data_IF_078705718680
#
_entry.id   IF_078705718680
#
_cell.length_a   1.000
_cell.length_b   1.000
_cell.length_c   1.000
_cell.angle_alpha   90.00
_cell.angle_beta   90.00
_cell.angle_gamma   90.00
#
_symmetry.space_group_name_H-M   'P 1'
#
loop_
_entity.id
_entity.type
_entity.pdbx_description
1 polymer ?
#
# COMPACT_ATOMS: atom_id res chain seq x y z
N UNK A 1 -15.66 -10.44 30.67
CA UNK A 1 -14.81 -9.00 30.84
C UNK A 1 -14.49 -9.18 29.26
N UNK A 2 -15.13 -8.43 28.40
CA UNK A 2 -15.25 -7.87 27.26
C UNK A 2 -16.30 -7.49 26.53
N UNK A 3 -16.16 -6.00 27.83
CA UNK A 3 -17.20 -5.21 26.44
C UNK A 3 -16.95 -3.53 26.85
N UNK A 4 -14.88 -3.66 27.03
CA UNK A 4 -14.41 -2.03 26.41
C UNK A 4 -13.84 -2.60 25.04
N UNK A 5 -13.38 -4.01 24.58
CA UNK A 5 -12.45 -3.54 23.55
C UNK A 5 -13.32 -3.36 22.06
N UNK A 6 -14.35 -3.89 21.86
CA UNK A 6 -14.79 -3.21 20.82
C UNK A 6 -14.99 -1.57 20.83
N UNK A 7 -15.09 -0.83 21.72
CA UNK A 7 -15.89 0.65 21.80
C UNK A 7 -14.44 1.62 21.30
N UNK A 8 -13.19 0.36 21.35
CA UNK A 8 -11.88 1.17 20.74
C UNK A 8 -11.49 0.99 19.36
N UNK A 9 -12.22 -0.15 18.95
CA UNK A 9 -11.54 0.24 17.11
C UNK A 9 -12.24 1.20 16.13
N UNK A 10 -11.16 1.78 15.69
CA UNK A 10 -11.86 2.76 14.72
C UNK A 10 -11.32 4.26 15.41
N UNK A 11 -11.41 4.33 16.74
CA UNK A 11 -11.22 5.85 17.11
C UNK A 11 -10.33 7.06 16.52
N UNK A 12 -9.22 5.97 16.10
CA UNK A 12 -8.04 6.75 14.96
C UNK A 12 -8.77 7.31 13.71
N UNK A 13 -9.37 6.69 12.93
CA UNK A 13 -9.49 6.68 11.29
C UNK A 13 -11.20 8.03 11.61
N UNK A 14 -11.54 8.31 13.01
CA UNK A 14 -12.14 9.47 12.93
C UNK A 14 -11.28 10.75 14.02
N UNK A 15 -10.28 9.98 14.12
CA UNK A 15 -9.16 11.44 14.41
C UNK A 15 -9.55 12.86 13.85
N UNK A 16 -9.38 13.91 13.88
CA UNK A 16 -9.36 15.39 13.54
C UNK A 16 -7.37 15.72 13.29
N UNK A 17 -6.88 14.69 13.58
CA UNK A 17 -5.74 15.02 13.31
C UNK A 17 -5.47 14.35 11.69
N UNK A 18 -5.37 14.60 10.40
CA UNK A 18 -5.42 14.06 9.02
C UNK A 18 -4.37 13.28 9.33
N UNK A 19 -2.97 13.20 10.08
CA UNK A 19 -1.94 12.58 10.13
C UNK A 19 -2.14 11.02 10.81
N UNK A 20 -2.65 11.39 11.76
CA UNK A 20 -3.28 10.03 12.69
C UNK A 20 -4.17 9.18 12.35
N UNK A 21 -5.64 10.52 11.48
CA UNK A 21 -6.58 9.34 10.48
C UNK A 21 -5.76 8.91 9.02
N UNK A 22 -4.78 9.23 8.40
CA UNK A 22 -4.14 8.84 7.31
C UNK A 22 -3.14 6.96 7.88
N UNK A 23 -2.52 7.51 9.35
CA UNK A 23 -1.80 6.38 9.93
C UNK A 23 -3.13 4.89 10.16
N UNK A 24 -4.22 5.64 10.64
CA UNK A 24 -5.26 4.10 10.74
C UNK A 24 -6.12 3.89 9.12
N UNK A 25 -6.10 4.57 8.09
CA UNK A 25 -6.47 4.33 7.32
C UNK A 25 -5.90 3.36 6.52
N UNK A 26 -4.31 3.45 6.35
CA UNK A 26 -2.93 3.00 6.09
C UNK A 26 -3.52 1.58 6.63
N UNK A 27 -3.13 1.68 7.84
CA UNK A 27 -3.09 0.00 8.79
C UNK A 27 -4.69 -0.74 8.32
N UNK A 28 -5.80 -0.12 8.46
CA UNK A 28 -6.82 -0.86 8.21
C UNK A 28 -6.66 -1.45 6.50
N UNK A 29 -6.43 -0.16 5.88
CA UNK A 29 -6.44 -0.73 4.03
C UNK A 29 -5.45 -2.04 3.94
N UNK A 30 -4.55 -1.96 4.25
CA UNK A 30 -3.14 -2.56 3.66
C UNK A 30 -3.38 -3.83 4.45
N UNK A 31 -3.79 -4.19 5.75
CA UNK A 31 -3.86 -5.25 6.59
C UNK A 31 -5.69 -6.67 6.10
N UNK A 32 -6.63 -5.56 5.31
CA UNK A 32 -7.47 -5.79 4.65
C UNK A 32 -7.17 -6.34 3.41
N UNK A 33 -6.20 -5.52 2.69
CA UNK A 33 -5.53 -5.54 1.08
C UNK A 33 -4.58 -7.06 1.38
N UNK A 34 -3.53 -7.56 2.33
CA UNK A 34 -3.02 -8.41 2.44
C UNK A 34 -4.05 -10.16 2.77
N UNK A 35 -4.63 -9.49 3.69
CA UNK A 35 -5.61 -10.82 4.20
C UNK A 35 -6.81 -10.77 3.34
N UNK A 36 -6.94 -10.25 1.97
CA UNK A 36 -8.06 -10.56 1.47
C UNK A 36 -7.65 -12.06 0.54
N UNK A 37 -9.17 -12.81 0.16
CA UNK A 37 -8.67 -14.12 -0.75
C UNK A 37 -8.36 -13.88 -1.64
N UNK A 38 -7.12 -15.26 -2.31
CA UNK A 38 -7.07 -14.75 -3.87
C UNK A 38 -8.16 -14.78 -4.64
N UNK A 39 -8.79 -13.89 -5.67
CA UNK A 39 -9.35 -13.69 -6.88
C UNK A 39 -10.49 -12.82 -6.50
N UNK A 40 -10.75 -12.02 -5.37
CA UNK A 40 -11.80 -11.47 -5.31
C UNK A 40 -11.44 -9.80 -5.67
N UNK A 41 -12.11 -9.07 -6.42
CA UNK A 41 -11.72 -7.73 -6.62
C UNK A 41 -11.68 -6.95 -5.71
N UNK A 42 -10.54 -6.20 -4.91
CA UNK A 42 -10.19 -5.23 -4.07
C UNK A 42 -10.24 -4.10 -4.62
N UNK A 43 -11.18 -3.24 -3.51
CA UNK A 43 -11.23 -2.07 -3.97
C UNK A 43 -10.28 -1.34 -4.18
N UNK A 44 -10.36 0.19 -4.38
CA UNK A 44 -9.16 1.27 -5.10
C UNK A 44 -8.66 1.35 -3.66
N UNK A 45 -7.16 1.77 -3.47
CA UNK A 45 -6.93 2.08 -2.43
C UNK A 45 -7.85 3.58 -2.05
N UNK A 46 -7.45 3.58 -0.64
CA UNK A 46 -8.48 4.90 -0.16
C UNK A 46 -7.74 6.07 -0.10
N UNK A 47 -6.82 6.24 -0.41
CA UNK A 47 -5.60 7.05 -0.33
C UNK A 47 -4.54 6.69 -1.05
N UNK A 48 -3.73 7.91 -1.90
CA UNK A 48 -2.18 7.87 -2.45
C UNK A 48 -1.00 7.17 -1.39
N UNK A 49 -1.43 7.33 -0.32
CA UNK A 49 -0.38 6.75 0.87
C UNK A 49 -0.92 5.54 0.67
N UNK A 50 -1.94 5.07 0.78
CA UNK A 50 -2.60 3.28 0.82
C UNK A 50 -2.12 2.93 -0.10
N UNK A 51 -2.32 3.21 -1.39
CA UNK A 51 -1.82 3.14 -2.56
C UNK A 51 -0.50 2.34 -2.79
N UNK A 52 0.49 3.19 -2.20
CA UNK A 52 2.27 3.91 -2.28
C UNK A 52 2.12 2.69 -1.51
N UNK A 53 1.46 1.87 -0.14
CA UNK A 53 2.00 1.53 0.43
C UNK A 53 1.60 -0.02 0.20
N UNK A 54 0.18 -0.73 -0.68
CA UNK A 54 -0.01 -1.86 -1.31
C UNK A 54 1.45 -1.99 -1.97
N UNK A 55 1.26 -1.16 -3.21
CA UNK A 55 2.86 -1.31 -4.25
C UNK A 55 3.83 -1.48 -3.64
N UNK A 56 4.61 -1.15 -2.56
CA UNK A 56 6.08 -1.01 -1.85
C UNK A 56 6.12 -2.35 -1.03
N UNK A 57 4.55 -2.75 -0.84
CA UNK A 57 4.46 -3.76 0.11
C UNK A 57 4.98 -4.63 -0.61
N UNK A 58 4.10 -5.16 -1.54
CA UNK A 58 4.03 -6.08 -2.94
C UNK A 58 5.75 -6.52 -3.09
N UNK A 59 6.26 -5.13 -3.70
CA UNK A 59 7.50 -5.11 -4.30
C UNK A 59 8.68 -5.58 -3.57
N UNK A 60 8.02 -5.50 -2.04
CA UNK A 60 9.05 -5.65 -0.96
C UNK A 60 9.12 -7.31 -0.84
N UNK A 61 7.96 -7.63 -0.97
CA UNK A 61 7.21 -9.26 -0.50
C UNK A 61 7.99 -9.69 -1.62
N UNK A 62 7.57 -9.25 -2.75
CA UNK A 62 8.08 -10.28 -4.02
C UNK A 62 9.90 -10.48 -4.29
N UNK A 63 10.51 -9.06 -3.85
CA UNK A 63 11.73 -8.97 -4.21
C UNK A 63 12.63 -9.93 -3.29
N UNK A 64 11.94 -9.76 -1.90
CA UNK A 64 12.87 -10.31 -0.60
C UNK A 64 11.86 -11.38 -0.12
N UNK A 65 11.56 -12.48 -0.91
CA UNK A 65 10.76 -13.91 -0.35
C UNK A 65 11.49 -14.72 1.26
N UNK A 66 12.93 -14.23 0.88
CA UNK A 66 13.86 -15.13 2.29
C UNK A 66 13.82 -14.24 3.40
N UNK A 67 13.61 -12.77 3.68
CA UNK A 67 13.40 -12.41 5.04
C UNK A 67 11.97 -12.67 5.68
N UNK A 68 10.70 -12.69 5.00
CA UNK A 68 9.70 -13.39 5.10
C UNK A 68 9.30 -14.90 5.43
N UNK A 69 10.60 -15.76 4.99
CA UNK A 69 10.31 -17.44 5.35
C UNK A 69 10.54 -17.20 6.82
N UNK A 70 11.20 -16.67 7.72
CA UNK A 70 11.43 -16.26 8.89
C UNK A 70 10.07 -16.23 9.87
N UNK A 71 9.40 -15.62 9.28
CA UNK A 71 8.61 -14.81 10.21
C UNK A 71 7.36 -16.24 10.73
N UNK A 72 7.06 -16.99 10.02
CA UNK A 72 6.00 -17.96 10.78
C UNK A 72 6.72 -18.57 12.18
N UNK A 73 7.83 -18.66 12.44
CA UNK A 73 8.96 -18.94 13.37
C UNK A 73 8.77 -18.00 14.05
N UNK A 74 8.96 -16.75 14.13
CA UNK A 74 8.76 -15.72 14.87
C UNK A 74 7.60 -15.59 15.39
N UNK A 75 6.29 -15.97 14.76
CA UNK A 75 5.05 -15.42 15.02
C UNK A 75 4.65 -16.61 15.59
N UNK A 76 5.23 -17.85 15.75
CA UNK A 76 4.60 -19.83 16.03
C UNK A 76 4.07 -19.27 17.18
N UNK A 77 4.62 -18.80 18.16
CA UNK A 77 3.99 -18.60 19.86
C UNK A 77 2.71 -17.62 19.80
N UNK A 78 2.83 -16.66 18.94
CA UNK A 78 1.56 -15.84 18.86
C UNK A 78 0.12 -16.33 19.34
N UNK A 79 -1.12 -15.89 20.15
CA UNK A 79 -2.08 -16.12 20.30
C UNK A 79 -3.01 -14.49 19.96
N UNK A 80 -4.39 -14.81 20.03
CA UNK A 80 -5.28 -13.29 19.91
C UNK A 80 -4.76 -12.59 21.27
N UNK A 81 -4.87 -13.44 22.32
CA UNK A 81 -4.28 -11.91 23.50
C UNK A 81 -2.85 -11.73 23.58
N UNK A 82 -2.14 -12.14 22.51
CA UNK A 82 -0.51 -11.82 22.33
C UNK A 82 -0.20 -10.88 20.92
N UNK A 83 -1.16 -11.08 20.35
CA UNK A 83 -0.48 -10.83 18.84
C UNK A 83 -0.07 -9.32 18.99
N UNK A 84 -0.86 -8.18 19.74
CA UNK A 84 -0.56 -6.41 19.68
C UNK A 84 0.58 -6.52 20.51
N UNK A 85 0.88 -7.20 21.81
CA UNK A 85 2.00 -6.87 22.40
C UNK A 85 3.14 -7.52 21.86
N UNK A 86 3.20 -8.72 21.15
CA UNK A 86 4.17 -9.67 20.02
C UNK A 86 4.64 -8.55 19.18
N UNK A 87 3.79 -8.07 18.16
CA UNK A 87 3.91 -6.68 17.25
C UNK A 87 4.37 -5.69 17.87
N UNK A 88 4.05 -4.74 18.60
CA UNK A 88 4.36 -3.74 19.37
C UNK A 88 5.84 -4.17 20.05
N UNK A 89 6.40 -5.32 20.52
CA UNK A 89 7.57 -5.69 21.05
C UNK A 89 8.60 -5.45 19.74
N UNK A 90 8.19 -6.07 19.16
CA UNK A 90 9.18 -6.28 17.85
C UNK A 90 9.11 -4.96 16.80
N UNK A 91 8.93 -4.36 16.42
CA UNK A 91 8.82 -2.73 16.22
C UNK A 91 9.06 -2.12 17.24
N UNK A 92 9.18 -2.17 18.61
CA UNK A 92 9.95 -1.00 19.72
C UNK A 92 11.59 -1.86 19.62
N UNK A 93 11.79 -2.60 19.14
CA UNK A 93 13.00 -2.94 19.06
C UNK A 93 13.72 -3.06 17.56
N UNK A 94 13.34 -3.34 16.60
CA UNK A 94 13.25 -2.64 15.26
C UNK A 94 13.53 -1.14 15.19
N UNK A 95 12.62 -0.52 15.58
CA UNK A 95 12.64 1.07 15.98
C UNK A 95 13.46 1.66 17.17
N UNK A 96 13.89 0.94 18.12
CA UNK A 96 14.63 1.67 19.00
C UNK A 96 16.15 2.23 18.59
N UNK A 97 17.07 1.44 17.96
CA UNK A 97 17.91 1.95 17.18
C UNK A 97 18.04 3.24 15.96
N UNK A 98 17.28 3.43 15.46
CA UNK A 98 16.62 4.56 14.66
C UNK A 98 15.69 5.48 15.77
N UNK A 99 15.86 5.41 16.58
CA UNK A 99 15.31 6.77 17.27
C UNK A 99 16.39 8.04 17.93
N UNK A 100 17.58 7.91 17.29
CA UNK A 100 18.66 8.47 17.43
C UNK A 100 19.05 8.58 15.48
N UNK A 101 18.53 8.38 15.04
CA UNK A 101 18.53 8.76 13.46
C UNK A 101 17.68 9.31 13.10
N UNK A 102 17.27 10.02 11.79
CA UNK A 102 16.63 10.10 10.86
C UNK A 102 15.42 8.93 10.61
N UNK A 103 13.96 9.59 10.72
CA UNK A 103 13.00 8.44 10.44
C UNK A 103 13.28 8.13 8.92
N UNK A 104 13.62 6.80 8.78
CA UNK A 104 13.54 6.25 7.82
C UNK A 104 12.39 5.68 6.87
N UNK A 105 12.08 6.19 5.82
CA UNK A 105 10.72 5.76 5.02
C UNK A 105 10.79 4.47 4.87
N UNK A 106 11.60 3.60 4.73
CA UNK A 106 11.33 2.34 4.66
C UNK A 106 11.30 1.44 6.03
N UNK A 107 11.48 2.12 6.89
CA UNK A 107 11.17 1.28 8.66
C UNK A 107 9.75 1.64 8.78
N UNK A 108 9.11 3.21 8.61
CA UNK A 108 7.80 2.86 8.39
C UNK A 108 7.36 1.98 7.12
N UNK A 109 7.84 1.87 6.14
CA UNK A 109 6.85 0.82 5.77
C UNK A 109 7.20 -1.07 6.18
N UNK A 110 8.41 -1.32 6.72
CA UNK A 110 8.48 -2.33 7.40
C UNK A 110 7.29 -2.51 8.81
N UNK A 111 7.03 -1.84 9.30
CA UNK A 111 5.92 -1.50 10.04
C UNK A 111 4.17 -1.93 9.55
N UNK A 112 4.40 -1.51 8.69
CA UNK A 112 2.46 -1.94 7.80
C UNK A 112 2.95 -3.36 7.81
N UNK A 113 4.00 -3.88 6.43
CA UNK A 113 4.43 -5.05 6.10
C UNK A 113 4.50 -5.92 7.40
N UNK A 114 5.13 -5.78 8.16
CA UNK A 114 5.34 -6.82 9.58
C UNK A 114 3.45 -7.08 10.14
N UNK A 115 2.54 -6.32 10.52
CA UNK A 115 1.50 -6.36 10.68
C UNK A 115 0.37 -6.74 9.75
N UNK A 116 0.81 -6.52 8.66
CA UNK A 116 -0.21 -7.16 7.52
C UNK A 116 0.29 -8.82 7.46
N UNK A 117 1.42 -9.57 7.74
CA UNK A 117 1.86 -10.58 7.90
C UNK A 117 1.32 -11.21 9.29
N UNK A 118 1.89 -10.85 9.78
CA UNK A 118 1.24 -10.67 11.33
C UNK A 118 -0.12 -11.21 11.40
N UNK A 119 -1.06 -10.46 10.44
CA UNK A 119 -2.59 -10.76 10.38
C UNK A 119 -2.58 -11.85 9.35
N UNK A 120 -2.58 -11.87 8.64
CA UNK A 120 -2.36 -13.42 7.31
C UNK A 120 -2.00 -14.24 8.69
N UNK A 121 -0.45 -14.30 9.15
CA UNK A 121 -0.49 -15.64 9.96
C UNK A 121 -1.75 -16.09 11.02
N UNK A 122 -2.37 -15.43 11.43
CA UNK A 122 -3.19 -14.85 12.57
C UNK A 122 -4.49 -15.95 11.71
N UNK A 123 -4.82 -14.98 10.46
CA UNK A 123 -5.98 -15.46 9.78
C UNK A 123 -5.44 -17.20 9.48
N UNK A 124 -4.26 -17.40 9.34
CA UNK A 124 -4.20 -19.14 8.69
C UNK A 124 -4.13 -19.75 9.91
N UNK A 125 -4.09 -19.90 11.21
CA UNK A 125 -4.50 -20.28 12.36
C UNK A 125 -5.50 -20.18 12.77
N UNK A 126 -6.51 -19.65 11.74
CA UNK A 126 -8.38 -19.58 12.71
C UNK A 126 -8.46 -18.45 13.60
N UNK A 127 -7.60 -17.63 13.97
CA UNK A 127 -7.72 -16.55 14.85
C UNK A 127 -8.67 -15.33 13.86
N UNK A 128 -9.85 -15.37 13.79
CA UNK A 128 -10.15 -14.35 12.76
C UNK A 128 -10.43 -12.98 13.22
N UNK A 129 -11.06 -13.31 14.82
CA UNK A 129 -11.24 -11.90 15.35
C UNK A 129 -10.12 -10.72 16.09
N UNK A 130 -9.05 -11.53 15.80
CA UNK A 130 -8.00 -10.67 16.36
C UNK A 130 -7.27 -9.09 15.42
N UNK A 131 -8.13 -9.80 13.86
CA UNK A 131 -7.78 -8.64 12.86
C UNK A 131 -7.70 -7.47 13.02
N UNK A 132 -9.26 -6.74 13.65
CA UNK A 132 -9.50 -5.34 13.83
C UNK A 132 -8.70 -4.58 14.99
N UNK A 133 -8.19 -5.87 15.92
CA UNK A 133 -7.27 -5.51 17.33
C UNK A 133 -5.78 -5.00 16.63
N UNK A 134 -5.24 -5.82 15.94
CA UNK A 134 -4.32 -5.76 14.88
C UNK A 134 -4.36 -4.36 14.24
N UNK A 135 -5.07 -4.38 13.71
CA UNK A 135 -5.16 -2.91 12.69
C UNK A 135 -5.51 -1.59 13.27
N UNK A 136 -5.96 -1.64 14.86
CA UNK A 136 -6.33 -0.51 15.95
C UNK A 136 -4.51 -0.22 16.47
N UNK A 137 -4.02 -1.53 16.81
CA UNK A 137 -3.33 -1.65 18.01
C UNK A 137 -1.55 -0.61 16.41
N UNK A 138 -1.66 -1.33 15.04
CA UNK A 138 -0.95 -0.31 14.47
C UNK A 138 -0.79 0.94 14.38
N UNK A 139 -2.08 1.00 13.85
CA UNK A 139 -2.58 2.72 13.42
C UNK A 139 -1.94 3.30 14.70
N UNK A 140 -2.30 2.91 16.27
CA UNK A 140 -1.82 3.31 17.35
C UNK A 140 -0.48 3.86 17.73
N UNK A 141 0.08 3.01 17.16
CA UNK A 141 1.97 2.37 17.19
C UNK A 141 1.95 3.83 16.31
N UNK A 142 1.81 3.73 15.17
CA UNK A 142 1.96 4.91 14.39
C UNK A 142 1.60 5.89 14.41
N UNK A 143 0.55 6.57 15.31
CA UNK A 143 0.32 7.89 15.99
C UNK A 143 1.23 8.18 16.82
N UNK A 144 1.36 7.20 17.91
CA UNK A 144 2.71 7.51 19.02
C UNK A 144 3.74 7.55 18.45
N UNK A 145 4.47 7.07 17.78
CA UNK A 145 5.82 7.18 17.20
C UNK A 145 6.36 7.44 16.25
N UNK A 146 5.72 7.41 15.27
CA UNK A 146 5.47 8.09 13.55
C UNK A 146 5.03 9.46 13.43
N UNK A 147 3.72 10.07 13.78
CA UNK A 147 3.18 10.80 14.08
C UNK A 147 4.03 11.86 14.29
N UNK A 148 4.41 11.92 15.30
CA UNK A 148 5.45 13.03 15.66
C UNK A 148 6.75 13.93 14.94
N UNK A 149 6.92 12.59 14.34
CA UNK A 149 8.51 12.81 13.27
C UNK A 149 7.89 13.25 11.89
N UNK A 150 6.57 12.62 11.36
CA UNK A 150 5.82 13.06 9.81
C UNK A 150 5.55 14.61 10.06
N UNK A 151 5.24 15.36 10.87
CA UNK A 151 4.41 16.62 11.41
C UNK A 151 5.91 17.10 10.85
N UNK A 152 6.97 17.41 11.55
CA UNK A 152 8.29 18.03 11.27
C UNK A 152 8.15 18.03 9.27
N UNK A 153 8.13 16.58 8.62
CA UNK A 153 8.79 16.68 7.32
C UNK A 153 7.34 16.23 6.43
N UNK A 154 6.64 17.21 6.60
CA UNK A 154 5.62 17.35 5.92
C UNK A 154 4.39 16.01 5.66
N UNK A 155 4.43 15.46 6.65
CA UNK A 155 3.92 14.37 6.33
C UNK A 155 3.81 13.35 5.73
N UNK A 156 2.63 12.77 4.99
CA UNK A 156 2.75 11.39 4.46
C UNK A 156 3.18 11.68 2.78
N UNK A 157 3.62 13.04 2.29
CA UNK A 157 3.53 13.14 1.47
C UNK A 157 5.39 12.46 0.65
N UNK A 158 5.91 12.97 1.77
CA UNK A 158 7.82 11.97 1.81
C UNK A 158 7.08 10.00 1.23
N UNK A 159 6.55 10.15 2.01
CA UNK A 159 5.95 8.21 2.08
C UNK A 159 5.93 8.24 0.64
N UNK A 160 4.81 8.90 0.02
CA UNK A 160 4.06 9.17 -1.19
C UNK A 160 5.27 8.93 -2.62
N UNK A 161 6.21 9.81 -2.63
CA UNK A 161 7.30 10.15 -3.02
C UNK A 161 7.94 9.38 -3.65
N UNK A 162 8.41 8.30 -2.33
CA UNK A 162 9.27 7.69 -1.90
C UNK A 162 8.82 6.06 -3.03
N UNK A 163 7.26 5.69 -2.42
CA UNK A 163 7.02 4.13 -2.59
C UNK A 163 5.85 4.36 -3.46
N UNK A 164 5.12 5.35 -3.57
CA UNK A 164 4.12 5.30 -4.69
C UNK A 164 4.35 5.09 -5.88
N UNK A 165 3.37 4.22 -6.58
CA UNK A 165 3.89 3.44 -8.11
C UNK A 165 4.46 4.81 -9.05
N UNK A 166 5.55 4.85 -9.32
CA UNK A 166 5.68 5.68 -10.71
C UNK A 166 4.96 5.42 -11.62
N UNK A 167 3.92 6.11 -11.78
CA UNK A 167 3.31 6.31 -13.35
C UNK A 167 4.37 5.98 -14.42
N UNK A 168 4.56 5.15 -14.90
CA UNK A 168 5.85 4.95 -16.18
C UNK A 168 5.52 5.93 -17.13
N UNK A 169 5.55 7.43 -17.10
CA UNK A 169 5.35 8.74 -17.93
C UNK A 169 6.01 7.99 -19.50
N UNK A 170 7.13 7.28 -19.20
CA UNK A 170 7.65 6.30 -20.47
C UNK A 170 6.52 5.82 -21.19
N UNK A 171 5.84 5.09 -20.28
CA UNK A 171 4.85 3.79 -20.87
C UNK A 171 3.55 4.20 -21.64
N UNK A 172 3.24 5.26 -20.54
CA UNK A 172 1.80 6.05 -20.87
C UNK A 172 1.99 7.24 -22.39
N UNK A 173 3.33 8.25 -22.08
CA UNK A 173 3.77 8.70 -23.15
C UNK A 173 4.23 8.07 -24.81
N UNK A 174 4.61 6.68 -24.40
CA UNK A 174 5.09 5.62 -25.59
C UNK A 174 3.50 5.03 -25.81
N UNK A 175 2.62 4.87 -25.44
CA UNK A 175 0.96 4.64 -25.83
C UNK A 175 0.49 5.75 -26.58
N UNK A 176 0.89 7.47 -25.97
CA UNK A 176 0.07 8.24 -27.19
C UNK A 176 0.86 8.50 -28.32
N UNK A 177 2.09 8.26 -28.04
CA UNK A 177 3.13 8.85 -29.31
C UNK A 177 2.39 7.58 -30.37
N UNK A 178 2.60 6.20 -30.20
CA UNK A 178 2.62 5.17 -31.06
C UNK A 178 1.40 5.47 -31.58
N UNK A 179 0.07 5.93 -30.89
CA UNK A 179 -1.23 6.08 -30.93
C UNK A 179 -1.83 7.13 -32.54
N UNK A 180 -0.61 8.27 -31.87
CA UNK A 180 -0.86 9.19 -32.96
C UNK A 180 -0.06 8.77 -34.12
N UNK A 181 1.24 8.47 -34.30
CA UNK A 181 1.71 8.21 -35.86
C UNK A 181 0.92 7.35 -35.96
N UNK A 182 -0.06 6.13 -35.67
CA UNK A 182 -0.97 5.32 -36.39
C UNK A 182 -2.36 5.48 -37.13
N UNK A 183 -2.32 6.67 -36.39
CA UNK A 183 -3.63 7.66 -36.92
C UNK A 183 -2.93 8.59 -38.26
N UNK A 184 -2.08 9.25 -37.93
CA UNK A 184 -1.41 10.07 -39.02
C UNK A 184 -1.47 9.83 -40.21
N UNK A 185 -0.80 8.11 -40.18
CA UNK A 185 -0.12 6.94 -41.31
C UNK A 185 -1.44 6.37 -42.01
N UNK A 186 -2.51 6.31 -40.83
CA UNK A 186 -4.02 5.91 -41.73
C UNK A 186 -4.76 6.87 -42.27
N UNK A 187 -4.40 8.21 -41.65
CA UNK A 187 -5.15 9.32 -42.47
C UNK A 187 -4.26 9.79 -43.76
N UNK A 188 -3.22 9.37 -43.66
CA UNK A 188 -2.20 9.87 -45.10
C UNK A 188 -2.90 8.61 -46.28
N UNK A 189 -2.89 7.27 -45.72
CA UNK A 189 -3.16 6.54 -46.53
C UNK A 189 -4.32 6.41 -47.27
N UNK A 190 -5.61 6.88 -46.04
CA UNK A 190 -6.84 7.11 -46.79
C UNK A 190 -6.34 8.77 -47.77
N UNK A 191 -5.85 9.87 -47.50
CA UNK A 191 -5.92 10.54 -48.75
C UNK A 191 -4.95 10.16 -50.04
N UNK A 192 -4.19 9.36 -49.80
CA UNK A 192 -3.60 9.35 -50.64
C UNK A 192 -4.41 7.84 -51.88
N UNK A 193 -5.37 6.97 -51.36
CA UNK A 193 -6.39 6.32 -51.75
C UNK A 193 -7.58 7.51 -52.65
N UNK A 194 -8.01 8.00 -51.62
CA UNK A 194 -9.07 8.97 -52.33
C UNK A 194 -8.65 9.73 -53.38
N UNK A 195 -7.38 10.13 -52.97
CA UNK A 195 -7.03 11.40 -54.23
C UNK A 195 -7.02 10.11 -55.64
N UNK A 196 -6.09 8.96 -55.86
CA UNK A 196 -6.04 8.28 -56.89
C UNK A 196 -7.55 7.85 -57.08
N UNK A 197 -8.32 7.51 -56.57
CA UNK A 197 -9.41 7.18 -57.41
C UNK A 197 -10.47 8.40 -57.98
N UNK A 198 -10.18 9.70 -57.35
CA UNK A 198 -10.86 10.66 -58.15
C UNK A 198 -10.29 11.09 -59.47
N UNK A 199 -8.81 10.53 -59.20
CA UNK A 199 -7.94 10.79 -60.47
C UNK A 199 -8.23 9.49 -60.90
N UNK A 200 -8.79 8.55 -61.20
CA UNK A 200 -9.37 7.78 -61.93
C UNK A 200 -10.61 7.89 -62.43
N UNK A 201 -11.08 8.67 -61.98
CA UNK A 201 -12.55 9.13 -62.55
C UNK A 201 -12.60 10.08 -63.35
N UNK A 202 -11.30 11.15 -63.39
CA UNK A 202 -11.32 12.15 -64.49
C UNK A 202 -10.83 11.69 -66.09
N UNK A 203 -10.51 10.77 -66.36
CA UNK A 203 -9.67 9.82 -67.13
C UNK A 203 -10.85 8.89 -68.28
N UNK A 204 -12.20 9.22 -68.00
CA UNK A 204 -13.38 9.10 -68.83
C UNK A 204 -14.03 10.42 -69.81
#
# INVERSE_FOLDING_TARGET
>A
MGLSEEAVIGHGLNSSDPLVREAYLMAYDYINYVTSKPGLPLPPAPSNAAAALRHAGDELLTRFPIFFRRWPRVFQDVTEGTACSTLTAILDEHFAPTRRRDLAWSAVLSVFVLAGQLALHCEERGMLDIKPQIQECVGSYVERVICPELRERGGWTGFISRFGEKQNLEEQVMKMCCGSLLLLGAAILFYFIWTRRIASKNII
#
